data_IF_800130187460
#
_entry.id   IF_800130187460
#
_cell.length_a   1.000
_cell.length_b   1.000
_cell.length_c   1.000
_cell.angle_alpha   90.00
_cell.angle_beta   90.00
_cell.angle_gamma   90.00
#
_symmetry.space_group_name_H-M   'P 1'
#
loop_
_entity.id
_entity.type
_entity.pdbx_description
1 polymer ?
#
# COMPACT_ATOMS: atom_id res chain seq x y z
N UNK A 1 18.37 2.93 -14.01
CA UNK A 1 18.54 1.60 -14.31
C UNK A 1 16.76 0.92 -14.81
N UNK A 2 17.02 0.41 -15.92
CA UNK A 2 15.75 -0.73 -15.86
C UNK A 2 15.15 -1.57 -15.14
N UNK A 3 14.10 -2.45 -14.99
CA UNK A 3 13.75 -3.50 -13.94
C UNK A 3 14.74 -4.64 -14.12
N UNK A 4 14.28 -5.23 -15.48
CA UNK A 4 15.26 -6.43 -15.80
C UNK A 4 16.84 -6.42 -15.80
N UNK A 5 17.71 -5.05 -15.86
CA UNK A 5 18.92 -5.16 -14.92
C UNK A 5 19.14 -5.11 -13.78
N UNK A 6 18.15 -4.80 -13.07
CA UNK A 6 18.31 -4.13 -11.31
C UNK A 6 18.03 -6.33 -10.86
N UNK A 7 17.10 -6.49 -11.71
CA UNK A 7 17.03 -8.34 -11.29
C UNK A 7 18.17 -9.11 -11.67
N UNK A 8 18.59 -8.71 -12.87
CA UNK A 8 19.98 -9.33 -13.22
C UNK A 8 21.19 -9.11 -12.68
N UNK A 9 21.25 -7.60 -11.57
CA UNK A 9 21.97 -7.62 -10.73
C UNK A 9 22.14 -8.37 -9.31
N UNK A 10 20.54 -8.85 -9.12
CA UNK A 10 20.34 -9.45 -8.04
C UNK A 10 20.36 -11.10 -8.03
N UNK A 11 20.70 -11.51 -9.80
CA UNK A 11 20.87 -13.42 -9.79
C UNK A 11 22.19 -13.16 -9.71
N UNK A 12 23.24 -12.38 -10.18
CA UNK A 12 24.48 -12.20 -10.09
C UNK A 12 24.92 -12.22 -8.73
N UNK A 13 24.33 -11.76 -7.74
CA UNK A 13 24.42 -11.64 -6.72
C UNK A 13 25.30 -10.70 -6.03
N UNK A 14 25.36 -9.37 -7.25
CA UNK A 14 26.43 -8.21 -7.32
C UNK A 14 26.29 -7.24 -6.38
N UNK A 15 26.94 -6.57 -5.10
CA UNK A 15 26.62 -5.60 -4.08
C UNK A 15 25.71 -4.24 -4.80
N UNK A 16 26.18 -4.34 -5.99
CA UNK A 16 25.31 -2.95 -6.92
C UNK A 16 23.89 -3.14 -6.89
N UNK A 17 23.34 -4.47 -6.97
CA UNK A 17 21.70 -4.64 -7.05
C UNK A 17 21.31 -3.38 -6.33
N UNK A 18 21.98 -3.66 -4.67
CA UNK A 18 20.99 -3.13 -3.27
C UNK A 18 20.95 -1.49 -3.88
N UNK A 19 22.23 -0.69 -4.22
CA UNK A 19 22.40 0.31 -4.01
C UNK A 19 21.71 0.70 -6.02
N UNK A 20 21.12 0.05 -6.70
CA UNK A 20 20.35 0.31 -7.59
C UNK A 20 18.87 0.36 -7.12
N UNK A 21 18.88 -0.65 -6.37
CA UNK A 21 17.19 -0.61 -5.72
C UNK A 21 16.71 0.74 -4.85
N UNK A 22 17.71 0.80 -4.24
CA UNK A 22 18.09 2.31 -3.38
C UNK A 22 18.00 3.21 -3.85
N UNK A 23 18.72 3.88 -4.83
CA UNK A 23 18.41 4.85 -6.02
C UNK A 23 17.09 5.04 -6.36
N UNK A 24 16.71 4.26 -6.75
CA UNK A 24 14.80 4.31 -7.47
C UNK A 24 14.24 4.14 -6.41
N UNK A 25 14.07 3.49 -5.31
CA UNK A 25 12.49 3.01 -4.34
C UNK A 25 12.69 4.03 -3.16
N UNK A 26 14.04 4.25 -2.58
CA UNK A 26 14.81 4.67 -1.63
C UNK A 26 13.02 5.83 -0.33
N UNK A 27 13.33 6.66 -1.55
CA UNK A 27 12.45 7.52 -0.73
C UNK A 27 10.71 6.94 -0.72
N UNK A 28 10.59 6.66 -1.59
CA UNK A 28 9.14 5.65 -1.75
C UNK A 28 8.37 4.87 -0.62
N UNK A 29 9.64 4.04 -0.16
CA UNK A 29 9.61 2.83 0.43
C UNK A 29 10.01 3.39 2.08
N UNK A 30 10.58 4.62 2.29
CA UNK A 30 10.86 5.55 3.23
C UNK A 30 9.56 5.97 3.64
N UNK A 31 8.74 6.71 2.83
CA UNK A 31 7.52 7.37 3.13
C UNK A 31 6.47 6.22 3.86
N UNK A 32 6.61 5.54 2.73
CA UNK A 32 5.30 4.26 2.96
C UNK A 32 5.52 3.76 4.57
N UNK A 33 6.57 3.28 4.60
CA UNK A 33 7.44 2.80 6.13
C UNK A 33 6.91 4.06 7.10
N UNK A 34 7.03 5.34 6.55
CA UNK A 34 6.55 6.46 8.02
C UNK A 34 5.57 6.36 8.11
N UNK A 35 4.63 6.55 7.44
CA UNK A 35 3.40 7.02 6.94
C UNK A 35 2.25 5.78 7.75
N UNK A 36 3.26 4.71 7.91
CA UNK A 36 2.31 3.19 8.65
C UNK A 36 3.25 3.52 9.90
N UNK A 37 4.41 3.74 10.58
CA UNK A 37 4.69 3.74 11.61
C UNK A 37 4.75 5.01 12.25
N UNK A 38 4.58 6.12 11.71
CA UNK A 38 4.58 7.14 12.60
C UNK A 38 5.79 7.44 12.89
N UNK A 39 7.18 6.84 12.96
CA UNK A 39 8.64 6.83 13.77
C UNK A 39 9.79 6.69 12.51
N UNK A 40 10.33 7.62 12.17
CA UNK A 40 12.28 8.03 11.58
C UNK A 40 12.62 6.89 11.73
N UNK A 41 12.90 6.32 12.74
CA UNK A 41 14.02 5.18 13.38
C UNK A 41 13.28 3.71 12.51
N UNK A 42 12.01 3.19 13.04
CA UNK A 42 11.80 2.21 12.64
C UNK A 42 11.14 2.59 11.28
N UNK A 43 10.96 3.47 10.47
CA UNK A 43 10.95 3.61 9.18
C UNK A 43 12.31 3.38 8.46
N UNK A 44 13.11 3.77 8.48
CA UNK A 44 14.88 3.63 8.57
C UNK A 44 14.97 2.36 8.43
N UNK A 45 15.30 1.11 9.63
CA UNK A 45 14.93 0.15 9.85
C UNK A 45 13.96 -0.94 9.03
N UNK A 46 12.74 -0.47 8.56
CA UNK A 46 11.94 -1.26 8.31
C UNK A 46 12.24 -0.90 6.70
N UNK A 47 12.88 0.10 6.25
CA UNK A 47 13.13 -0.27 4.52
C UNK A 47 14.59 -0.29 4.27
N UNK A 48 15.42 -0.71 5.19
CA UNK A 48 16.40 -1.55 5.41
C UNK A 48 16.28 -3.22 5.11
N UNK A 49 15.56 -3.16 6.24
CA UNK A 49 14.72 -5.09 6.05
C UNK A 49 14.30 -5.17 5.19
N UNK A 50 13.33 -4.00 4.35
CA UNK A 50 13.13 -4.42 2.89
C UNK A 50 13.82 -4.91 1.84
N UNK A 51 15.18 -4.16 1.75
CA UNK A 51 16.03 -4.57 0.94
C UNK A 51 16.90 -6.09 1.61
N UNK A 52 16.74 -6.12 2.19
CA UNK A 52 17.37 -7.63 2.61
C UNK A 52 16.62 -8.98 2.67
N UNK A 53 14.99 -8.32 2.53
CA UNK A 53 13.81 -9.32 2.56
C UNK A 53 14.45 -9.55 1.26
N UNK A 54 13.83 -8.60 -0.13
CA UNK A 54 14.08 -8.57 -1.58
C UNK A 54 15.63 -9.57 -2.17
N UNK A 55 16.48 -9.08 -1.02
CA UNK A 55 17.87 -9.60 -1.74
C UNK A 55 18.05 -10.94 -1.18
N UNK A 56 16.92 -11.75 -0.23
CA UNK A 56 16.60 -12.77 0.06
C UNK A 56 16.01 -13.58 -0.86
N UNK A 57 14.73 -13.15 -1.67
CA UNK A 57 13.77 -13.44 -2.59
C UNK A 57 13.93 -13.71 -3.59
N UNK A 58 15.18 -12.86 -4.33
CA UNK A 58 15.98 -12.75 -5.62
C UNK A 58 17.40 -13.21 -5.58
N UNK A 59 17.32 -13.92 -6.48
CA UNK A 59 16.27 -15.27 -6.63
C UNK A 59 15.99 -16.26 -5.90
N UNK A 60 14.49 -17.20 -5.99
CA UNK A 60 14.62 -17.79 -7.21
C UNK A 60 13.51 -16.75 -7.99
N UNK A 61 12.71 -15.41 -7.21
CA UNK A 61 11.34 -15.02 -7.58
C UNK A 61 12.15 -14.06 -8.71
N UNK A 62 11.08 -13.46 -9.69
CA UNK A 62 11.64 -12.65 -11.04
C UNK A 62 10.62 -12.02 -11.02
N UNK A 63 10.24 -11.20 -10.51
CA UNK A 63 9.15 -10.49 -10.32
C UNK A 63 9.52 -8.70 -11.34
N UNK A 64 7.82 -8.68 -12.28
CA UNK A 64 7.79 -8.24 -13.37
C UNK A 64 6.45 -7.27 -13.33
N UNK A 65 6.16 -6.65 -13.06
CA UNK A 65 7.08 -5.18 -13.01
C UNK A 65 7.69 -5.66 -11.79
N UNK A 66 9.05 -4.84 -11.57
CA UNK A 66 10.16 -4.92 -10.12
C UNK A 66 9.06 -3.81 -9.15
N UNK A 67 8.79 -2.67 -9.27
CA UNK A 67 8.22 -1.98 -8.56
C UNK A 67 6.64 -2.19 -7.79
N UNK A 68 6.23 -2.33 -8.06
CA UNK A 68 4.50 -3.21 -7.45
C UNK A 68 4.99 -4.11 -6.29
N UNK A 69 6.00 -5.00 -6.87
CA UNK A 69 6.43 -6.40 -5.50
C UNK A 69 7.57 -5.32 -4.65
N UNK A 70 8.30 -4.80 -5.02
CA UNK A 70 8.77 -3.43 -3.91
C UNK A 70 8.14 -2.78 -2.88
N UNK A 71 7.38 -2.39 -3.21
CA UNK A 71 6.39 -1.47 -2.78
C UNK A 71 5.69 -2.52 -1.60
N UNK A 72 4.78 -3.28 -2.51
CA UNK A 72 4.16 -4.38 -1.59
C UNK A 72 5.48 -5.28 -0.36
N UNK A 73 6.17 -5.44 -0.60
CA UNK A 73 7.26 -6.20 0.34
C UNK A 73 7.54 -5.40 1.46
N UNK A 74 7.89 -3.60 0.92
CA UNK A 74 8.24 -2.61 2.32
C UNK A 74 6.48 -2.42 2.78
N UNK A 75 5.98 -2.36 2.40
CA UNK A 75 4.36 -2.17 3.35
C UNK A 75 4.25 -3.57 4.05
N UNK A 76 3.94 -4.62 3.12
CA UNK A 76 4.28 -5.81 4.40
C UNK A 76 5.35 -5.59 5.50
N UNK A 77 6.09 -5.88 5.55
CA UNK A 77 7.22 -5.50 6.42
C UNK A 77 6.83 -4.08 7.01
N UNK A 78 6.53 -3.44 7.05
CA UNK A 78 5.79 -1.98 7.57
C UNK A 78 4.79 -2.72 8.77
N UNK A 79 3.86 -3.01 8.01
CA UNK A 79 2.29 -3.61 9.16
C UNK A 79 2.97 -4.78 10.02
N UNK A 80 3.65 -5.74 9.66
CA UNK A 80 4.69 -6.66 10.53
C UNK A 80 5.28 -6.30 11.87
N UNK A 81 5.91 -5.12 11.03
CA UNK A 81 6.65 -3.91 12.79
C UNK A 81 5.35 -3.30 13.34
N UNK A 82 4.79 -3.04 12.66
CA UNK A 82 3.68 -1.98 13.17
C UNK A 82 2.29 -2.82 14.34
N UNK A 83 2.32 -4.33 13.60
CA UNK A 83 1.77 -5.19 14.36
C UNK A 83 2.46 -5.51 16.09
N UNK A 84 4.11 -5.86 15.72
CA UNK A 84 4.63 -6.05 16.85
C UNK A 84 4.41 -4.81 18.20
N UNK A 85 4.60 -3.29 17.50
CA UNK A 85 4.65 -2.73 18.29
C UNK A 85 3.44 -2.57 19.06
N UNK A 86 2.29 -2.35 18.26
CA UNK A 86 0.67 -1.88 18.23
C UNK A 86 0.27 -2.21 19.82
N UNK A 87 1.42 -2.50 20.48
CA UNK A 87 0.95 -3.39 22.07
C UNK A 87 -0.02 -1.85 22.65
N UNK A 88 1.19 -0.56 22.09
CA UNK A 88 1.69 0.61 22.84
C UNK A 88 0.80 1.94 22.02
N UNK A 89 1.11 2.08 20.93
CA UNK A 89 1.06 3.36 19.97
C UNK A 89 -0.19 3.08 19.02
N UNK A 90 -1.65 3.31 18.62
CA UNK A 90 -2.78 3.52 17.97
C UNK A 90 -2.52 4.78 17.60
N UNK A 91 -2.26 5.39 16.52
CA UNK A 91 -2.07 6.85 16.50
C UNK A 91 -1.30 7.36 15.10
N UNK A 92 -1.14 6.09 13.97
CA UNK A 92 -0.61 6.50 12.89
C UNK A 92 -1.62 6.95 11.56
N UNK A 93 -0.52 7.97 11.04
CA UNK A 93 -1.66 8.20 9.77
C UNK A 93 -2.64 6.94 8.62
N UNK A 94 -1.91 5.71 8.93
CA UNK A 94 -2.67 4.72 8.06
C UNK A 94 -3.38 4.30 8.91
N UNK A 95 -3.61 4.51 10.59
CA UNK A 95 -4.55 3.78 11.18
C UNK A 95 -5.66 4.61 10.98
N UNK A 96 -5.61 6.25 11.01
CA UNK A 96 -6.92 7.15 10.05
C UNK A 96 -7.40 6.88 9.19
N UNK A 97 -6.54 6.49 8.36
CA UNK A 97 -7.00 6.14 6.30
C UNK A 97 -7.71 4.82 6.58
N UNK A 98 -7.20 3.63 7.77
CA UNK A 98 -8.11 2.52 7.47
C UNK A 98 -9.33 2.74 8.48
N UNK A 99 -9.44 3.20 9.24
CA UNK A 99 -10.61 3.71 9.77
C UNK A 99 -11.92 4.65 9.08
N UNK A 100 -11.17 5.10 8.23
CA UNK A 100 -12.25 5.78 7.21
C UNK A 100 -12.36 4.93 5.99
N UNK A 101 -11.89 4.01 5.67
CA UNK A 101 -12.02 3.09 4.89
C UNK A 101 -13.27 1.98 5.26
N UNK A 102 -12.77 1.63 6.57
CA UNK A 102 -13.28 0.44 7.17
C UNK A 102 -15.20 0.65 7.56
N UNK A 103 -15.08 2.03 7.63
CA UNK A 103 -16.35 2.10 7.93
C UNK A 103 -17.33 1.50 6.09
N UNK A 104 -16.65 1.24 5.00
CA UNK A 104 -17.38 1.58 3.82
C UNK A 104 -17.05 -0.10 2.97
N UNK A 105 -16.06 -1.26 3.92
CA UNK A 105 -15.56 -2.26 3.73
C UNK A 105 -16.42 -3.26 4.58
N UNK A 106 -16.51 -4.58 4.24
CA UNK A 106 -17.47 -5.46 5.15
C UNK A 106 -16.22 -5.68 6.10
N UNK A 107 -17.10 -6.13 6.95
CA UNK A 107 -16.33 -7.15 8.31
C UNK A 107 -16.10 -8.28 8.06
N UNK A 108 -14.61 -8.56 8.22
CA UNK A 108 -14.35 -10.36 8.10
C UNK A 108 -13.45 -10.51 8.61
N UNK A 109 -13.50 -11.09 9.40
CA UNK A 109 -12.75 -11.93 11.02
C UNK A 109 -11.15 -12.57 10.44
N UNK A 110 -10.09 -12.09 10.63
CA UNK A 110 -9.14 -12.72 10.46
C UNK A 110 -9.26 -14.59 10.13
N UNK A 111 -9.71 -14.95 10.12
CA UNK A 111 -9.79 -16.14 10.18
C UNK A 111 -9.52 -16.97 8.86
N UNK A 112 -8.79 -17.99 8.60
CA UNK A 112 -7.95 -18.74 7.30
C UNK A 112 -8.97 -19.08 6.62
N UNK A 113 -10.02 -19.57 7.14
CA UNK A 113 -10.84 -19.91 6.23
C UNK A 113 -11.56 -19.19 5.38
N UNK A 114 -11.39 -17.74 5.78
CA UNK A 114 -12.08 -16.61 5.29
C UNK A 114 -11.00 -15.84 3.93
N UNK A 115 -9.56 -16.53 4.21
CA UNK A 115 -8.57 -15.53 3.41
C UNK A 115 -8.86 -15.47 1.84
N UNK A 116 -10.16 -16.97 1.06
CA UNK A 116 -10.78 -16.64 -0.34
C UNK A 116 -11.51 -15.58 -0.14
N UNK A 117 -12.70 -15.15 0.69
CA UNK A 117 -13.41 -13.98 0.35
C UNK A 117 -12.56 -12.74 0.56
N UNK A 118 -11.34 -12.69 1.66
CA UNK A 118 -10.60 -11.74 1.37
C UNK A 118 -9.86 -11.11 0.50
N UNK A 119 -9.34 -12.43 -0.74
CA UNK A 119 -9.14 -12.50 -1.86
C UNK A 119 -9.79 -12.07 -3.09
N UNK A 120 -11.18 -12.43 -2.51
CA UNK A 120 -12.23 -11.92 -3.86
C UNK A 120 -12.92 -10.39 -3.47
N UNK A 121 -12.56 -10.03 -2.74
CA UNK A 121 -12.65 -8.45 -1.98
C UNK A 121 -11.66 -7.41 -2.52
N UNK A 122 -10.56 -8.38 -2.60
CA UNK A 122 -9.36 -7.53 -2.85
C UNK A 122 -9.62 -7.71 -4.54
N UNK A 123 -10.02 -8.17 -5.06
CA UNK A 123 -9.87 -8.03 -6.74
C UNK A 123 -11.04 -7.73 -6.87
N UNK A 124 -12.42 -7.52 -6.10
CA UNK A 124 -13.46 -6.66 -6.83
C UNK A 124 -12.75 -5.72 -6.40
N UNK A 125 -12.70 -4.81 -5.57
CA UNK A 125 -11.90 -3.73 -5.29
C UNK A 125 -10.88 -3.04 -6.51
N UNK A 126 -10.14 -3.98 -7.13
CA UNK A 126 -9.42 -3.95 -8.25
C UNK A 126 -10.07 -3.32 -9.29
N UNK A 127 -11.17 -4.28 -9.68
CA UNK A 127 -11.66 -3.73 -10.93
C UNK A 127 -12.73 -2.78 -10.52
N UNK A 128 -13.26 -2.72 -9.60
CA UNK A 128 -13.91 -0.82 -9.19
C UNK A 128 -13.31 -0.13 -9.65
N UNK A 129 -11.76 -0.22 -9.02
CA UNK A 129 -10.78 0.80 -9.31
C UNK A 129 -10.26 0.93 -10.94
N UNK A 130 -10.03 -0.23 -11.60
CA UNK A 130 -9.63 -0.22 -13.23
C UNK A 130 -10.57 0.78 -13.59
N UNK A 131 -12.18 0.20 -13.05
CA UNK A 131 -13.21 1.15 -13.82
C UNK A 131 -13.58 2.64 -13.61
N UNK A 132 -13.28 3.04 -12.54
CA UNK A 132 -12.95 5.00 -12.34
C UNK A 132 -11.67 5.61 -12.77
N UNK A 133 -11.66 6.56 -12.98
CA UNK A 133 -11.04 7.76 -13.46
C UNK A 133 -9.58 7.65 -13.12
N UNK A 134 -8.59 7.91 -13.86
CA UNK A 134 -7.28 7.48 -13.23
C UNK A 134 -6.58 8.89 -12.27
N UNK A 135 -7.59 9.82 -12.12
CA UNK A 135 -7.39 10.86 -11.22
C UNK A 135 -7.91 9.93 -9.70
N UNK A 136 -9.21 9.65 -10.03
CA UNK A 136 -9.77 8.91 -8.46
C UNK A 136 -9.05 7.93 -8.41
N UNK A 137 -8.60 6.77 -8.99
CA UNK A 137 -7.81 5.61 -8.42
C UNK A 137 -6.44 6.38 -7.63
N UNK A 138 -5.95 7.20 -8.84
CA UNK A 138 -4.25 7.60 -7.86
C UNK A 138 -4.78 8.29 -6.76
N UNK A 139 -5.73 9.38 -6.57
CA UNK A 139 -6.06 9.62 -4.88
C UNK A 139 -6.91 8.57 -4.21
N UNK A 140 -7.20 7.73 -4.33
CA UNK A 140 -7.22 6.25 -3.29
C UNK A 140 -6.24 5.38 -2.90
N UNK A 141 -5.30 5.31 -4.21
CA UNK A 141 -4.21 4.45 -4.13
C UNK A 141 -2.85 5.54 -2.81
N UNK A 142 -3.26 6.67 -3.56
CA UNK A 142 -2.01 7.45 -2.77
C UNK A 142 -2.79 7.36 -0.88
N UNK A 143 -3.67 7.37 -0.53
CA UNK A 143 -4.48 7.57 0.62
C UNK A 143 -4.31 6.06 1.19
N UNK A 144 -5.11 5.12 0.72
CA UNK A 144 -5.22 4.12 1.48
C UNK A 144 -4.28 2.90 1.28
N UNK A 145 -3.35 2.86 0.59
CA UNK A 145 -2.02 2.18 0.08
C UNK A 145 -1.09 3.12 0.25
N UNK A 146 -0.48 3.91 0.08
CA UNK A 146 0.51 4.62 0.62
C UNK A 146 0.32 5.77 1.74
N UNK A 147 -0.85 5.46 2.44
CA UNK A 147 -1.15 6.32 4.09
C UNK A 147 -0.83 8.00 3.79
N UNK A 148 -0.83 8.45 2.75
CA UNK A 148 -0.32 9.92 2.19
C UNK A 148 -1.44 10.71 3.02
N UNK A 149 -1.35 11.87 3.70
CA UNK A 149 -2.05 13.07 4.31
C UNK A 149 -2.72 13.63 2.92
N UNK A 150 -4.03 13.75 3.02
CA UNK A 150 -5.09 14.63 2.25
C UNK A 150 -4.46 15.86 1.71
N UNK A 151 -3.54 16.87 2.17
CA UNK A 151 -2.75 17.74 2.07
C UNK A 151 -1.60 17.65 1.19
N UNK A 152 -0.72 16.43 1.64
CA UNK A 152 -0.01 15.91 0.64
C UNK A 152 -0.11 15.22 -1.21
N UNK A 153 -1.38 14.78 -1.34
CA UNK A 153 -2.23 14.18 -2.15
C UNK A 153 -2.54 15.27 -3.09
N UNK A 154 -3.47 16.18 -2.17
CA UNK A 154 -3.81 18.01 -2.83
C UNK A 154 -2.50 18.50 -3.40
N UNK A 155 -1.80 18.77 -2.94
CA UNK A 155 -0.63 19.27 -3.87
C UNK A 155 0.33 18.61 -4.59
N UNK A 156 0.66 17.13 -4.87
CA UNK A 156 0.75 16.48 -5.99
C UNK A 156 -0.28 16.30 -7.21
N UNK A 157 -1.49 16.47 -6.58
CA UNK A 157 -2.64 16.15 -8.06
C UNK A 157 -3.42 17.50 -8.14
N UNK A 158 -2.52 18.69 -7.76
CA UNK A 158 -2.63 20.38 -7.99
C UNK A 158 -4.01 20.36 -7.86
N UNK A 159 -4.77 20.19 -6.67
CA UNK A 159 -6.31 20.16 -6.49
C UNK A 159 -6.13 20.92 -4.96
N UNK A 160 -7.14 21.55 -4.40
CA UNK A 160 -7.62 21.82 -2.79
C UNK A 160 -7.76 20.85 -1.41
N UNK A 161 -6.88 20.80 -1.01
CA UNK A 161 -7.39 19.60 -0.01
C UNK A 161 -8.71 19.18 0.34
N UNK A 162 -9.61 20.15 0.37
CA UNK A 162 -10.93 20.24 0.19
C UNK A 162 -12.05 19.34 -0.89
N UNK A 163 -11.06 19.59 -1.99
CA UNK A 163 -11.43 18.88 -2.93
C UNK A 163 -11.11 17.32 -2.89
N UNK A 164 -10.28 16.97 -2.72
CA UNK A 164 -9.51 16.00 -2.41
C UNK A 164 -10.36 15.14 -1.31
N UNK A 165 -11.23 15.66 -0.50
CA UNK A 165 -11.50 14.95 0.75
C UNK A 165 -12.91 14.55 0.09
N UNK A 166 -13.71 15.38 -0.84
CA UNK A 166 -15.07 15.46 -1.40
C UNK A 166 -14.77 14.32 -2.28
N UNK A 167 -13.84 14.10 -3.03
CA UNK A 167 -13.45 12.95 -4.02
C UNK A 167 -13.66 11.72 -3.30
N UNK A 168 -12.60 11.80 -2.38
CA UNK A 168 -12.41 10.59 -1.25
C UNK A 168 -14.02 9.67 -1.16
N UNK A 169 -14.88 10.64 -0.11
CA UNK A 169 -15.94 10.98 0.28
C UNK A 169 -17.14 9.98 -1.36
N UNK A 170 -16.71 10.14 -2.65
CA UNK A 170 -17.76 10.09 -3.26
C UNK A 170 -16.98 7.98 -3.83
N UNK A 171 -15.76 8.17 -3.55
CA UNK A 171 -15.07 6.74 -3.93
C UNK A 171 -15.33 6.10 -3.18
N UNK A 172 -15.06 6.21 -2.01
CA UNK A 172 -16.01 5.21 -0.61
C UNK A 172 -17.24 4.99 -0.80
N UNK A 173 -18.49 5.96 -1.25
CA UNK A 173 -19.76 5.44 -1.49
C UNK A 173 -19.73 4.52 -2.29
N UNK A 174 -19.73 5.21 -3.45
CA UNK A 174 -19.51 4.37 -4.62
C UNK A 174 -18.52 2.94 -4.72
N UNK A 175 -17.72 2.49 -4.06
CA UNK A 175 -16.78 1.22 -3.65
C UNK A 175 -17.88 0.45 -2.92
N UNK A 176 -18.93 1.10 -1.55
CA UNK A 176 -19.86 0.43 -0.84
C UNK A 176 -20.72 0.39 -2.07
N UNK A 177 -21.32 0.77 -2.48
CA UNK A 177 -22.56 0.63 -3.55
C UNK A 177 -22.03 -0.72 -4.45
N UNK A 178 -20.60 -0.64 -4.64
CA UNK A 178 -20.26 -1.90 -5.93
C UNK A 178 -20.42 -3.21 -5.31
N UNK A 179 -19.64 -3.21 -3.68
CA UNK A 179 -19.35 -4.25 -2.55
C UNK A 179 -20.95 -4.71 -2.36
N UNK A 180 -21.53 -4.07 -2.31
CA UNK A 180 -22.87 -4.32 -1.78
C UNK A 180 -23.96 -5.46 -3.05
N UNK A 181 -23.38 -4.71 -4.44
CA UNK A 181 -23.99 -5.37 -5.54
C UNK A 181 -23.14 -6.72 -5.94
N UNK A 182 -22.05 -6.73 -5.25
CA UNK A 182 -21.31 -8.16 -5.47
C UNK A 182 -21.25 -8.71 -4.60
N UNK A 183 -22.33 -8.50 -3.29
CA UNK A 183 -23.15 -9.14 -2.60
C UNK A 183 -21.86 -9.14 -1.26
N UNK A 184 -21.05 -8.82 -1.34
CA UNK A 184 -19.51 -8.37 -0.27
C UNK A 184 -20.56 -7.88 0.92
N UNK A 185 -21.34 -6.84 0.64
CA UNK A 185 -21.48 -5.88 2.04
C UNK A 185 -23.52 -5.99 2.27
N UNK A 186 -23.93 -6.18 3.36
CA UNK A 186 -25.54 -5.78 3.20
C UNK A 186 -25.60 -3.96 3.49
N UNK A 187 -27.15 -3.85 2.83
CA UNK A 187 -27.80 -2.56 3.15
C UNK A 187 -27.98 -2.54 4.58
N UNK A 188 -27.47 -1.26 4.97
CA UNK A 188 -27.67 -1.11 6.79
C UNK A 188 -28.96 -0.37 7.05
#
# INVERSE_FOLDING_TARGET
MEDKQIIKLFFMRAEEAIGALKERFDNTLYRIALNILGNHGDAEETTNDTYLAIWNAIPPKEPEPLAPYVYKTGRNMALKRLEYLSAEKRNSRYDLSLDELGAYLPDVDSNPEQALIVQEIADSINRFLENDTALNRYIFIRRYWYGDAVEDIAKEANMKSGAVSVRLNRIRAKLKEHLIKEGYCYEA
#
